data_IF_898944889332
#
_entry.id   IF_898944889332
#
_cell.length_a   1.000
_cell.length_b   1.000
_cell.length_c   1.000
_cell.angle_alpha   90.00
_cell.angle_beta   90.00
_cell.angle_gamma   90.00
#
_symmetry.space_group_name_H-M   'P 1'
#
loop_
_entity.id
_entity.type
_entity.pdbx_description
1 polymer ?
#
# COMPACT_ATOMS: atom_id res chain seq x y z
N UNK A 1 -1.67 42.61 8.02
CA UNK A 1 -0.97 41.59 6.55
C UNK A 1 -0.07 41.15 7.42
N UNK A 2 -0.04 39.72 7.09
CA UNK A 2 1.23 38.90 7.20
C UNK A 2 1.69 38.64 5.77
N UNK A 3 3.03 38.59 5.70
CA UNK A 3 4.03 38.71 4.95
C UNK A 3 4.25 36.85 4.88
N UNK A 4 3.82 36.25 3.57
CA UNK A 4 4.33 35.17 3.15
C UNK A 4 5.98 34.63 3.42
N UNK A 5 6.34 34.23 3.94
CA UNK A 5 7.49 34.25 3.97
C UNK A 5 8.07 32.72 3.28
N UNK A 6 9.57 32.19 3.43
CA UNK A 6 10.10 31.07 3.16
C UNK A 6 9.41 30.38 3.66
N UNK A 7 9.18 29.83 4.99
CA UNK A 7 8.73 28.97 5.95
C UNK A 7 7.13 28.71 5.45
N UNK A 8 6.39 30.25 5.13
CA UNK A 8 5.18 30.06 4.57
C UNK A 8 4.97 29.35 3.37
N UNK A 9 5.90 29.11 2.10
CA UNK A 9 6.22 28.77 1.13
C UNK A 9 6.30 27.24 1.62
N UNK A 10 7.59 26.59 2.27
CA UNK A 10 7.42 25.51 2.65
C UNK A 10 6.49 25.00 3.17
N UNK A 11 5.93 25.31 3.99
CA UNK A 11 4.38 24.16 4.61
C UNK A 11 3.45 24.22 3.25
N UNK A 12 3.51 25.36 2.56
CA UNK A 12 2.14 25.17 1.37
C UNK A 12 2.75 24.34 0.50
N UNK A 13 4.00 24.16 -0.06
CA UNK A 13 4.54 23.18 -0.66
C UNK A 13 4.68 21.91 -0.52
N UNK A 14 4.83 21.36 1.11
CA UNK A 14 4.56 20.06 1.69
C UNK A 14 3.10 19.68 1.82
N UNK A 15 2.33 20.75 2.07
CA UNK A 15 0.79 20.20 1.89
C UNK A 15 0.29 20.22 0.63
N UNK A 16 0.73 20.92 -0.20
CA UNK A 16 0.52 20.18 -1.97
C UNK A 16 1.07 19.06 -2.14
N UNK A 17 2.23 18.67 -1.64
CA UNK A 17 3.15 17.18 -1.88
C UNK A 17 2.09 16.40 -1.04
N UNK A 18 1.49 16.50 0.08
CA UNK A 18 0.75 15.45 0.71
C UNK A 18 -0.43 15.03 0.12
N UNK A 19 -1.50 16.41 -0.54
CA UNK A 19 -2.62 16.27 -1.09
C UNK A 19 -2.38 15.40 -2.50
N UNK A 20 -1.21 15.64 -3.20
CA UNK A 20 -0.81 14.84 -4.50
C UNK A 20 -0.83 13.82 -4.59
N UNK A 21 -0.07 12.63 -3.71
CA UNK A 21 0.62 11.77 -2.91
C UNK A 21 -0.81 10.62 -2.40
N UNK A 22 -2.18 11.62 -1.82
CA UNK A 22 -3.10 11.24 -1.11
C UNK A 22 -4.47 10.95 -2.06
N UNK A 23 -4.22 11.39 -3.23
CA UNK A 23 -5.11 11.79 -4.61
C UNK A 23 -4.57 10.91 -5.04
N UNK A 24 -3.19 10.30 -5.51
CA UNK A 24 -2.88 9.54 -6.17
C UNK A 24 -2.64 8.42 -5.36
N UNK A 25 -2.99 7.96 -4.30
CA UNK A 25 -2.71 6.77 -3.45
C UNK A 25 -3.49 5.71 -4.47
N UNK A 26 -3.16 4.86 -4.98
CA UNK A 26 -4.09 3.24 -5.19
C UNK A 26 -4.11 3.04 -4.46
N UNK A 27 -5.36 2.58 -4.13
CA UNK A 27 -6.05 2.01 -3.29
C UNK A 27 -5.88 0.41 -3.75
N UNK A 28 -5.55 -0.43 -2.53
CA UNK A 28 -5.70 -1.62 -2.57
C UNK A 28 -6.91 -2.60 -2.52
N UNK A 29 -7.61 -2.72 -4.10
CA UNK A 29 -8.51 -3.70 -4.27
C UNK A 29 -8.03 -5.00 -4.14
N UNK A 30 -7.89 -5.40 -3.02
CA UNK A 30 -7.84 -6.59 -2.92
C UNK A 30 -9.44 -6.89 -2.33
N UNK A 31 -10.29 -7.76 -3.29
CA UNK A 31 -11.65 -8.54 -2.89
C UNK A 31 -11.24 -9.49 -2.12
N UNK A 32 -12.46 -9.62 -1.21
CA UNK A 32 -12.24 -10.68 -0.15
C UNK A 32 -12.92 -12.12 -0.87
N UNK A 33 -12.09 -12.88 -1.22
CA UNK A 33 -12.83 -13.69 -2.18
C UNK A 33 -13.50 -15.39 -1.94
N UNK A 34 -12.84 -14.84 0.25
CA UNK A 34 -13.40 -15.82 0.98
C UNK A 34 -12.65 -17.01 1.23
N UNK A 35 -11.05 -17.15 0.70
CA UNK A 35 -10.15 -17.94 0.93
C UNK A 35 -8.56 -17.27 1.48
N UNK A 36 -7.98 -17.90 1.72
CA UNK A 36 -6.66 -17.32 1.98
C UNK A 36 -6.21 -17.29 0.73
N UNK A 37 -5.12 -15.86 0.47
CA UNK A 37 -4.32 -15.76 -0.98
C UNK A 37 -3.20 -16.53 -0.98
N UNK A 38 -2.46 -17.18 0.13
CA UNK A 38 -1.60 -17.55 -0.12
C UNK A 38 -1.76 -19.60 -0.07
N UNK A 39 -2.66 -20.22 1.13
CA UNK A 39 -3.03 -21.45 1.05
C UNK A 39 -4.17 -22.11 0.63
N UNK A 40 -5.03 -21.10 0.26
CA UNK A 40 -6.36 -21.51 -0.45
C UNK A 40 -7.69 -21.85 0.50
N UNK A 41 -6.67 -21.78 2.01
CA UNK A 41 -7.95 -22.29 2.96
C UNK A 41 -8.84 -21.36 3.36
N UNK A 42 -10.37 -21.79 3.41
CA UNK A 42 -11.39 -21.33 3.87
C UNK A 42 -11.44 -20.03 4.80
N UNK A 43 -11.69 -18.81 4.49
CA UNK A 43 -11.52 -18.10 5.90
C UNK A 43 -12.81 -17.05 5.85
N UNK A 44 -13.29 -16.75 7.16
CA UNK A 44 -14.48 -16.17 7.28
C UNK A 44 -14.35 -14.27 7.53
N UNK A 45 -12.89 -13.85 7.56
CA UNK A 45 -12.52 -12.48 7.37
C UNK A 45 -11.08 -12.70 7.02
N UNK A 46 -10.76 -11.30 6.68
CA UNK A 46 -9.73 -10.85 5.82
C UNK A 46 -9.05 -11.43 4.89
N UNK A 47 -7.47 -11.49 4.49
CA UNK A 47 -6.97 -11.93 2.95
C UNK A 47 -6.35 -13.34 3.12
N UNK A 48 -5.97 -13.80 4.48
CA UNK A 48 -4.80 -14.19 4.96
C UNK A 48 -5.72 -15.71 6.25
N UNK A 49 -5.23 -16.28 6.21
CA UNK A 49 -5.97 -17.63 7.24
C UNK A 49 -4.99 -17.16 8.57
N UNK A 50 -3.59 -16.84 8.48
CA UNK A 50 -2.62 -16.48 9.89
C UNK A 50 -1.57 -15.08 9.16
N UNK A 51 -1.13 -14.55 10.05
CA UNK A 51 0.33 -13.93 9.83
C UNK A 51 1.45 -14.44 9.11
N UNK A 52 1.56 -15.75 9.05
CA UNK A 52 2.78 -16.51 8.34
C UNK A 52 2.77 -16.33 7.39
N UNK A 53 0.73 -17.00 6.71
CA UNK A 53 0.50 -16.91 5.42
C UNK A 53 0.85 -15.70 4.40
N UNK A 54 0.69 -14.71 5.32
CA UNK A 54 0.62 -13.28 4.75
C UNK A 54 2.51 -13.40 4.16
N UNK A 55 2.95 -13.19 5.47
CA UNK A 55 4.19 -13.23 5.18
C UNK A 55 5.49 -13.81 4.05
N UNK A 56 4.65 -15.18 4.01
CA UNK A 56 5.06 -16.06 2.88
C UNK A 56 4.62 -15.58 1.63
N UNK A 57 3.27 -15.15 1.17
CA UNK A 57 2.90 -14.59 -0.04
C UNK A 57 3.42 -13.53 0.04
N UNK A 58 3.99 -12.53 0.43
CA UNK A 58 4.42 -11.11 0.28
C UNK A 58 5.99 -11.47 -0.28
N UNK A 59 6.45 -12.55 0.23
CA UNK A 59 8.30 -13.31 0.13
C UNK A 59 8.00 -13.83 -1.59
N UNK A 60 6.95 -14.18 -1.77
CA UNK A 60 6.72 -15.08 -3.10
C UNK A 60 6.38 -13.78 -4.37
N UNK A 61 5.57 -12.85 -4.38
CA UNK A 61 5.42 -11.83 -4.89
C UNK A 61 6.51 -11.14 -5.00
N UNK A 62 7.36 -10.60 -3.83
CA UNK A 62 8.29 -10.12 -4.24
C UNK A 62 9.28 -10.93 -5.23
N UNK A 63 9.71 -12.06 -5.00
CA UNK A 63 10.54 -13.16 -5.68
C UNK A 63 10.33 -13.38 -7.11
N UNK A 64 9.06 -12.96 -7.36
CA UNK A 64 8.27 -13.17 -8.92
C UNK A 64 8.77 -11.60 -9.46
N UNK A 65 8.23 -10.91 -8.49
CA UNK A 65 8.66 -9.20 -9.43
C UNK A 65 10.14 -9.02 -9.43
N UNK A 66 10.90 -10.14 -8.76
CA UNK A 66 12.11 -9.33 -9.25
C UNK A 66 13.28 -10.32 -9.99
N UNK A 67 12.28 -11.82 -10.15
CA UNK A 67 12.25 -12.78 -11.39
C UNK A 67 12.34 -12.12 -12.60
N UNK A 68 11.13 -11.38 -12.43
CA UNK A 68 10.97 -10.57 -14.28
C UNK A 68 12.06 -9.54 -14.32
N UNK A 69 12.88 -9.28 -13.71
CA UNK A 69 13.51 -7.80 -13.93
C UNK A 69 15.12 -8.63 -14.52
N UNK A 70 15.29 -9.75 -14.65
CA UNK A 70 16.96 -10.00 -15.53
C UNK A 70 16.06 -11.14 -16.92
#
# INVERSE_FOLDING_TARGET
MSYADILDEAAEREQQMIELALANRKKPTVEFTGKCHFCEEVISKGHYCSSECREDHEKELWALKNRRAA
#
